data_IF_254971042400
#
_entry.id   IF_254971042400
#
_cell.length_a   1.000
_cell.length_b   1.000
_cell.length_c   1.000
_cell.angle_alpha   90.00
_cell.angle_beta   90.00
_cell.angle_gamma   90.00
#
_symmetry.space_group_name_H-M   'P 1'
#
loop_
_entity.id
_entity.type
_entity.pdbx_description
1 polymer ?
#
# COMPACT_ATOMS: atom_id res chain seq x y z
N UNK A 1 -37.95 0.13 0.91
CA UNK A 1 -36.86 0.34 -0.66
C UNK A 1 -36.35 1.25 -0.73
N UNK A 2 -36.82 2.51 -0.51
CA UNK A 2 -35.25 3.66 -0.02
C UNK A 2 -34.88 3.39 0.73
N UNK A 3 -34.80 3.28 2.05
CA UNK A 3 -33.69 3.05 3.38
C UNK A 3 -32.86 2.21 2.90
N UNK A 4 -32.76 1.15 1.84
CA UNK A 4 -31.98 -0.02 2.15
C UNK A 4 -31.02 0.27 0.57
N UNK A 5 -31.52 1.00 0.20
CA UNK A 5 -30.78 2.15 -1.07
C UNK A 5 -30.11 3.49 -0.29
N UNK A 6 -30.41 4.16 0.71
CA UNK A 6 -29.79 5.10 1.06
C UNK A 6 -28.70 3.96 2.31
N UNK A 7 -28.55 2.97 2.77
CA UNK A 7 -27.77 2.11 3.49
C UNK A 7 -26.41 1.67 2.93
N UNK A 8 -26.96 1.28 1.44
CA UNK A 8 -25.92 0.73 0.71
C UNK A 8 -25.21 2.14 -0.24
N UNK A 9 -25.82 2.92 -0.29
CA UNK A 9 -25.23 4.33 -0.62
C UNK A 9 -24.21 4.76 0.50
N UNK A 10 -24.74 4.72 1.37
CA UNK A 10 -23.82 5.45 3.03
C UNK A 10 -22.87 3.96 3.20
N UNK A 11 -22.52 3.00 2.79
CA UNK A 11 -21.84 1.82 2.88
C UNK A 11 -20.85 2.07 1.67
N UNK A 12 -21.34 2.01 0.71
CA UNK A 12 -19.94 1.97 -0.03
C UNK A 12 -19.26 3.21 -0.45
N UNK A 13 -19.46 4.83 0.03
CA UNK A 13 -19.41 5.78 0.84
C UNK A 13 -17.96 5.58 1.51
N UNK A 14 -18.61 4.98 2.51
CA UNK A 14 -17.45 4.75 4.06
C UNK A 14 -16.40 3.58 3.52
N UNK A 15 -16.72 2.36 2.59
CA UNK A 15 -15.65 1.95 1.77
C UNK A 15 -14.78 2.77 1.23
N UNK A 16 -15.10 3.31 -0.06
CA UNK A 16 -14.08 4.14 -0.81
C UNK A 16 -13.31 4.89 0.32
N UNK A 17 -14.14 5.94 0.51
CA UNK A 17 -13.57 6.61 1.43
C UNK A 17 -11.94 6.26 2.31
N UNK A 18 -12.81 5.08 2.93
CA UNK A 18 -11.52 4.20 3.53
C UNK A 18 -10.57 3.54 2.78
N UNK A 19 -10.96 3.07 1.71
CA UNK A 19 -9.82 2.41 0.45
C UNK A 19 -9.01 4.01 0.74
N UNK A 20 -9.58 4.51 0.29
CA UNK A 20 -8.57 6.23 -0.53
C UNK A 20 -8.09 6.94 1.01
N UNK A 21 -8.55 6.74 1.88
CA UNK A 21 -7.91 7.36 3.02
C UNK A 21 -6.68 6.60 3.79
N UNK A 22 -6.84 5.21 3.66
CA UNK A 22 -5.67 4.38 4.30
C UNK A 22 -4.26 4.43 2.55
N UNK A 23 -4.81 4.20 1.28
CA UNK A 23 -3.79 4.38 0.41
C UNK A 23 -3.26 5.95 0.73
N UNK A 24 -3.74 7.19 1.38
CA UNK A 24 -3.17 8.41 1.16
C UNK A 24 -2.27 8.16 2.61
N UNK A 25 -2.66 7.69 3.54
CA UNK A 25 -1.59 7.55 4.45
C UNK A 25 -1.21 7.06 4.93
N UNK A 26 -0.85 5.98 4.00
CA UNK A 26 0.72 4.93 3.89
C UNK A 26 1.44 5.66 2.69
N UNK A 27 1.01 6.01 1.82
CA UNK A 27 1.69 6.82 0.93
C UNK A 27 2.37 7.91 1.83
N UNK A 28 1.89 8.71 2.38
CA UNK A 28 2.26 9.40 3.29
C UNK A 28 3.46 9.68 4.04
N UNK A 29 3.37 8.33 5.19
CA UNK A 29 3.91 7.75 5.81
C UNK A 29 5.71 7.63 5.25
N UNK A 30 5.24 6.67 4.07
CA UNK A 30 6.30 5.94 3.45
C UNK A 30 7.12 6.77 2.71
N UNK A 31 6.39 7.63 1.73
CA UNK A 31 6.73 8.69 0.06
C UNK A 31 6.83 9.86 0.80
N UNK A 32 6.46 10.40 1.77
CA UNK A 32 6.51 11.43 2.25
C UNK A 32 6.25 13.07 1.63
N UNK A 33 6.80 14.03 1.20
CA UNK A 33 6.01 15.10 0.32
C UNK A 33 5.99 14.45 -0.90
N UNK A 34 6.10 13.38 -1.57
CA UNK A 34 5.85 13.27 -3.02
C UNK A 34 4.40 13.25 -3.11
N UNK A 35 3.91 13.23 -4.34
CA UNK A 35 2.67 13.67 -5.10
C UNK A 35 1.72 12.46 -4.92
N UNK A 36 0.86 11.96 -4.59
CA UNK A 36 0.27 10.58 -4.33
C UNK A 36 -0.35 10.35 -5.41
N UNK A 37 -1.10 10.91 -5.79
CA UNK A 37 -1.59 10.57 -7.50
C UNK A 37 -1.04 10.01 -8.32
N UNK A 38 0.10 10.19 -8.65
CA UNK A 38 1.41 9.54 -9.54
C UNK A 38 2.00 8.74 -8.61
N UNK A 39 2.44 8.71 -7.61
CA UNK A 39 3.08 7.19 -7.17
C UNK A 39 2.13 6.10 -6.72
N UNK A 40 0.66 6.41 -7.56
CA UNK A 40 -0.50 5.14 -7.20
C UNK A 40 0.34 3.76 -7.53
N UNK A 41 1.02 3.61 -8.67
CA UNK A 41 2.09 2.33 -8.60
C UNK A 41 3.22 2.35 -8.18
N UNK A 42 4.23 2.94 -7.58
CA UNK A 42 4.81 2.40 -6.74
C UNK A 42 4.55 2.54 -5.68
N UNK A 43 3.20 3.34 -5.33
CA UNK A 43 2.65 2.57 -3.55
C UNK A 43 2.39 1.04 -3.70
N UNK A 44 1.82 0.88 -4.48
CA UNK A 44 1.82 -0.75 -4.99
C UNK A 44 2.70 -1.86 -5.21
N UNK A 45 3.37 -1.21 -5.87
CA UNK A 45 4.62 -1.90 -5.78
C UNK A 45 5.07 -1.88 -4.43
N UNK A 46 5.48 -1.25 -3.64
CA UNK A 46 6.18 -0.94 -2.10
C UNK A 46 5.43 -2.17 -1.67
N UNK A 47 4.11 -1.68 -1.41
CA UNK A 47 3.20 -2.76 -0.82
C UNK A 47 3.12 -4.54 -1.10
N UNK A 48 2.95 -4.52 -1.93
CA UNK A 48 3.08 -6.04 -2.97
C UNK A 48 4.82 -6.89 -2.50
N UNK A 49 5.68 -5.60 -2.46
CA UNK A 49 6.59 -6.50 -1.68
C UNK A 49 6.76 -6.80 -0.33
N UNK A 50 6.38 -5.69 0.47
CA UNK A 50 6.20 -5.34 1.93
C UNK A 50 5.26 -6.63 2.27
N UNK A 51 4.12 -7.11 1.36
CA UNK A 51 3.20 -8.37 1.93
C UNK A 51 3.65 -9.93 1.58
N UNK A 52 4.63 -9.59 0.23
CA UNK A 52 5.20 -11.07 -0.15
C UNK A 52 6.28 -11.18 1.05
N UNK A 53 7.31 -10.33 1.51
CA UNK A 53 7.55 -10.47 2.60
C UNK A 53 7.53 -10.94 3.88
N UNK A 54 6.54 -10.36 4.48
CA UNK A 54 5.78 -11.00 5.67
C UNK A 54 4.99 -12.43 5.35
N UNK A 55 4.90 -12.52 4.04
CA UNK A 55 4.05 -14.01 3.84
C UNK A 55 5.58 -14.85 3.71
N UNK A 56 6.73 -15.17 4.02
CA UNK A 56 7.91 -15.59 3.81
C UNK A 56 8.14 -15.83 2.90
N UNK A 57 7.61 -14.73 1.76
CA UNK A 57 7.83 -15.02 0.13
C UNK A 57 9.14 -14.57 -0.63
N UNK A 58 9.79 -15.27 -1.68
CA UNK A 58 10.89 -14.32 -1.86
C UNK A 58 10.31 -12.52 -3.15
N UNK A 59 11.22 -11.90 -2.49
CA UNK A 59 10.63 -10.12 -3.18
C UNK A 59 11.26 -10.24 -4.55
N UNK A 60 10.92 -10.25 -5.25
CA UNK A 60 11.14 -10.23 -7.05
C UNK A 60 10.23 -9.48 -7.50
N UNK A 61 11.15 -8.61 -9.03
CA UNK A 61 10.34 -8.07 -9.88
C UNK A 61 9.23 -8.71 -10.47
N UNK A 62 9.69 -10.12 -10.85
CA UNK A 62 8.77 -10.60 -11.65
C UNK A 62 7.74 -11.44 -11.21
N UNK A 63 8.04 -11.89 -9.57
CA UNK A 63 6.80 -12.26 -8.51
C UNK A 63 5.46 -11.13 -8.62
N UNK A 64 5.93 -9.51 -8.19
CA UNK A 64 5.11 -8.56 -8.27
C UNK A 64 4.94 -8.03 -9.04
N UNK A 65 5.14 -8.27 -10.45
CA UNK A 65 4.87 -7.72 -12.17
C UNK A 65 3.40 -9.10 -12.32
N UNK A 66 3.58 -9.95 -11.56
CA UNK A 66 2.64 -10.93 -12.19
C UNK A 66 1.44 -10.58 -10.90
N UNK A 67 1.77 -10.89 -9.74
CA UNK A 67 1.27 -10.31 -8.49
C UNK A 67 -0.13 -8.96 -9.12
N UNK A 68 0.36 -7.80 -9.78
CA UNK A 68 -0.24 -6.89 -9.24
C UNK A 68 -0.66 -6.39 -11.16
N UNK A 69 -0.04 -7.52 -11.97
CA UNK A 69 -0.75 -7.19 -13.21
C UNK A 69 0.06 -6.34 -14.03
N UNK A 70 1.15 -6.02 -13.67
CA UNK A 70 1.72 -5.01 -14.14
C UNK A 70 3.33 -5.12 -15.48
N UNK A 71 3.42 -4.50 -16.64
CA UNK A 71 4.73 -5.16 -17.22
C UNK A 71 5.83 -5.00 -16.26
N UNK A 72 7.03 -5.98 -16.57
CA UNK A 72 8.09 -6.25 -15.42
C UNK A 72 8.91 -5.10 -15.61
N UNK A 73 9.10 -4.32 -16.81
CA UNK A 73 10.16 -3.00 -16.71
C UNK A 73 9.63 -2.06 -15.68
N UNK A 74 7.91 -2.23 -16.18
CA UNK A 74 7.24 -1.39 -14.80
C UNK A 74 7.82 -1.16 -13.62
N UNK A 75 7.52 -2.33 -13.33
CA UNK A 75 7.99 -2.92 -11.98
C UNK A 75 9.41 -2.52 -11.46
N UNK A 76 10.38 -2.96 -12.59
CA UNK A 76 11.67 -3.09 -12.28
C UNK A 76 12.04 -1.53 -11.79
N UNK A 77 11.64 -0.66 -12.59
CA UNK A 77 11.62 0.89 -12.50
C UNK A 77 11.19 1.18 -11.17
N UNK A 78 9.94 0.76 -10.82
CA UNK A 78 9.62 1.20 -9.37
C UNK A 78 10.31 0.96 -8.67
N UNK A 79 10.60 -0.57 -8.34
CA UNK A 79 11.88 -1.16 -7.46
C UNK A 79 13.60 -0.38 -7.44
N UNK A 80 13.44 0.07 -8.83
CA UNK A 80 14.84 1.39 -8.57
C UNK A 80 14.83 2.18 -7.64
N UNK A 81 13.39 3.03 -7.94
CA UNK A 81 13.09 4.02 -7.38
C UNK A 81 12.89 3.44 -5.48
N UNK A 82 12.00 2.51 -5.30
CA UNK A 82 12.41 2.55 -3.91
C UNK A 82 13.39 2.28 -3.29
N UNK A 83 14.32 1.52 -3.79
CA UNK A 83 15.77 1.32 -2.90
C UNK A 83 16.38 2.64 -3.09
N UNK A 84 16.42 3.47 -4.35
CA UNK A 84 16.49 4.70 -4.14
C UNK A 84 16.19 5.87 -2.68
N UNK A 85 15.44 5.54 -2.75
CA UNK A 85 14.66 6.19 -1.09
C UNK A 85 14.84 5.36 0.07
N UNK A 86 15.18 4.47 0.22
CA UNK A 86 15.69 3.84 1.26
C UNK A 86 14.65 2.37 1.79
N UNK A 87 13.88 2.54 1.05
CA UNK A 87 12.97 1.93 1.36
C UNK A 87 13.42 0.37 1.48
N UNK A 88 13.63 -0.59 0.42
CA UNK A 88 14.13 -1.91 0.56
C UNK A 88 15.03 -1.53 0.24
N UNK A 89 16.26 -2.85 0.46
CA UNK A 89 17.46 -3.13 0.63
C UNK A 89 17.67 -3.89 -0.68
N UNK A 90 18.58 -4.17 -1.68
CA UNK A 90 18.49 -5.35 -2.79
C UNK A 90 19.21 -6.11 -2.02
N UNK A 91 18.90 -7.57 -2.34
CA UNK A 91 20.05 -8.40 -1.95
C UNK A 91 19.68 -9.82 -2.99
N UNK A 92 21.17 -9.58 -3.72
CA UNK A 92 21.06 -10.62 -4.93
C UNK A 92 20.23 -10.39 -5.98
N UNK A 93 19.10 -10.89 -6.62
CA UNK A 93 18.10 -11.12 -7.43
C UNK A 93 16.91 -10.16 -6.30
N UNK A 94 17.12 -10.14 -5.44
CA UNK A 94 15.35 -10.39 -4.13
C UNK A 94 15.72 -8.81 -3.98
N UNK A 95 14.59 -8.32 -3.10
CA UNK A 95 14.44 -6.90 -2.17
C UNK A 95 14.15 -7.36 -0.88
N UNK A 96 14.64 -6.89 0.69
CA UNK A 96 14.21 -6.77 1.38
C UNK A 96 13.78 -5.44 2.10
N UNK A 97 12.47 -5.63 2.79
CA UNK A 97 12.12 -4.04 3.48
C UNK A 97 13.97 -3.65 4.49
N UNK A 98 13.91 -2.00 4.31
CA UNK A 98 15.35 -1.96 5.14
C UNK A 98 14.80 -1.79 6.84
N UNK A 99 15.91 -2.12 7.64
CA UNK A 99 15.58 -2.08 8.54
C UNK A 99 15.47 -0.72 9.17
N UNK A 100 15.32 0.28 8.54
CA UNK A 100 15.29 1.97 9.14
C UNK A 100 14.07 2.14 8.85
N UNK A 101 13.22 0.82 8.13
CA UNK A 101 11.51 1.65 8.40
C UNK A 101 11.18 1.61 9.86
N UNK A 102 10.55 2.92 9.79
CA UNK A 102 9.74 3.28 11.22
C UNK A 102 8.84 2.46 11.78
N UNK A 103 8.59 1.33 12.21
CA UNK A 103 7.07 0.77 12.52
C UNK A 103 6.32 1.68 13.48
N UNK A 104 6.64 3.14 13.95
CA UNK A 104 5.90 4.01 15.12
C UNK A 104 4.71 4.13 14.07
N UNK A 105 4.69 4.31 12.43
CA UNK A 105 3.64 4.62 11.42
C UNK A 105 2.24 4.06 11.57
N UNK A 106 2.87 2.43 11.87
CA UNK A 106 1.82 1.35 11.49
C UNK A 106 0.51 1.84 12.90
N UNK A 107 0.72 2.41 13.96
CA UNK A 107 0.16 2.62 14.87
C UNK A 107 -1.61 3.60 13.97
N UNK A 108 -0.90 4.44 13.21
CA UNK A 108 -1.91 5.83 13.06
C UNK A 108 -2.63 4.90 11.83
N UNK A 109 -2.06 4.15 10.94
CA UNK A 109 -2.66 3.29 9.63
C UNK A 109 -3.89 2.52 10.44
N UNK A 110 -3.41 1.82 11.56
CA UNK A 110 -4.49 0.91 12.27
C UNK A 110 -5.47 1.58 13.09
N UNK A 111 -5.30 2.61 13.54
CA UNK A 111 -5.96 3.45 14.01
C UNK A 111 -7.08 3.72 12.56
N UNK A 112 -6.83 4.08 11.76
CA UNK A 112 -7.62 4.76 10.82
C UNK A 112 -8.54 3.37 10.41
N UNK A 113 -7.81 1.91 10.17
CA UNK A 113 -8.64 0.72 9.88
C UNK A 113 -9.73 0.78 10.92
N UNK A 114 -9.41 0.59 12.49
CA UNK A 114 -10.17 0.35 13.34
C UNK A 114 -11.53 2.14 13.42
N UNK A 115 -11.24 2.72 13.06
CA UNK A 115 -12.14 3.88 13.33
C UNK A 115 -13.02 3.68 11.92
N UNK A 116 -12.68 3.23 11.39
CA UNK A 116 -13.20 3.04 9.32
C UNK A 116 -14.01 1.74 9.54
N UNK A 117 -13.79 0.41 10.49
CA UNK A 117 -14.76 -0.54 10.77
C UNK A 117 -15.58 -0.24 12.00
N UNK A 118 -15.09 0.32 12.96
CA UNK A 118 -16.25 0.81 13.67
C UNK A 118 -17.54 1.85 12.98
N UNK A 119 -17.18 2.58 12.06
CA UNK A 119 -17.91 3.43 11.36
C UNK A 119 -19.05 2.42 10.22
N UNK A 120 -18.63 1.07 9.79
CA UNK A 120 -18.70 0.45 9.08
C UNK A 120 -20.24 -0.61 9.73
N UNK A 121 -19.92 -0.87 11.27
CA UNK A 121 -20.31 -1.83 11.51
C UNK A 121 -21.50 -1.18 12.68
N UNK A 122 -21.40 0.51 12.80
CA UNK A 122 -22.28 0.72 13.36
C UNK A 122 -23.69 1.54 12.65
#
# INVERSE_FOLDING_TARGET
MKAVHFQQRRIRILYWRTIVALLKEAHRVKFGNRRFGPDLPLLFVYGAGVLHFLEGKKVRASVIARYLELPHETVRRHLKTIVKLGLFDPVDHTFKPSSKINLVNINKIESVMRQCAREILT
#
